data_IF_099261855161
#
_entry.id   IF_099261855161
#
_cell.length_a   1.000
_cell.length_b   1.000
_cell.length_c   1.000
_cell.angle_alpha   90.00
_cell.angle_beta   90.00
_cell.angle_gamma   90.00
#
_symmetry.space_group_name_H-M   'P 1'
#
loop_
_entity.id
_entity.type
_entity.pdbx_description
1 polymer ?
#
# COMPACT_ATOMS: atom_id res chain seq x y z
N UNK A 1 14.31 -54.38 -7.27
CA UNK A 1 15.02 -52.91 -6.61
C UNK A 1 14.71 -51.89 -7.23
N UNK A 2 14.03 -51.51 -8.73
CA UNK A 2 13.87 -50.92 -9.44
C UNK A 2 12.50 -50.04 -8.61
N UNK A 3 11.60 -51.01 -8.40
CA UNK A 3 10.45 -50.02 -7.37
C UNK A 3 10.45 -49.48 -6.61
N UNK A 4 11.08 -49.24 -6.17
CA UNK A 4 11.52 -48.29 -4.78
C UNK A 4 11.89 -47.05 -4.77
N UNK A 5 13.24 -47.08 -6.59
CA UNK A 5 13.71 -45.56 -7.18
C UNK A 5 12.68 -44.63 -7.17
N UNK A 6 11.97 -45.09 -8.16
CA UNK A 6 10.86 -44.85 -9.15
C UNK A 6 9.80 -44.04 -8.00
N UNK A 7 9.39 -44.56 -6.85
CA UNK A 7 8.20 -43.92 -5.70
C UNK A 7 9.02 -42.99 -5.12
N UNK A 8 10.66 -43.40 -4.75
CA UNK A 8 10.96 -42.39 -4.12
C UNK A 8 11.42 -40.82 -5.14
N UNK A 9 11.78 -40.99 -6.26
CA UNK A 9 11.84 -39.95 -7.10
C UNK A 9 10.56 -39.16 -7.29
N UNK A 10 9.59 -39.81 -7.93
CA UNK A 10 8.19 -39.20 -7.69
C UNK A 10 7.95 -38.52 -6.48
N UNK A 11 8.28 -39.00 -5.57
CA UNK A 11 7.52 -38.19 -4.45
C UNK A 11 8.99 -36.77 -3.89
N UNK A 12 10.06 -37.40 -4.34
CA UNK A 12 11.22 -35.71 -4.50
C UNK A 12 10.38 -35.05 -5.52
N UNK A 13 9.74 -34.98 -6.61
CA UNK A 13 9.27 -34.43 -7.46
C UNK A 13 7.91 -33.60 -7.40
N UNK A 14 7.35 -34.30 -6.68
CA UNK A 14 5.76 -33.92 -6.01
C UNK A 14 5.80 -33.13 -4.39
N UNK A 15 7.17 -32.88 -3.73
CA UNK A 15 7.61 -32.15 -2.90
C UNK A 15 8.43 -31.32 -3.20
N UNK A 16 9.48 -31.22 -4.01
CA UNK A 16 10.03 -30.26 -4.90
C UNK A 16 9.21 -29.24 -5.39
N UNK A 17 8.34 -29.55 -6.95
CA UNK A 17 7.14 -28.76 -6.99
C UNK A 17 6.44 -28.42 -6.11
N UNK A 18 5.73 -28.34 -5.30
CA UNK A 18 4.93 -28.14 -4.18
C UNK A 18 5.79 -26.80 -3.49
N UNK A 19 7.13 -26.99 -2.98
CA UNK A 19 7.91 -26.24 -2.43
C UNK A 19 8.31 -24.73 -3.29
N UNK A 20 8.24 -25.49 -4.30
CA UNK A 20 8.71 -24.11 -5.17
C UNK A 20 7.17 -23.56 -5.51
N UNK A 21 6.05 -24.07 -6.22
CA UNK A 21 4.46 -23.09 -6.54
C UNK A 21 4.63 -22.48 -5.07
N UNK A 22 4.63 -23.05 -3.91
CA UNK A 22 4.33 -22.27 -2.44
C UNK A 22 5.37 -21.25 -2.41
N UNK A 23 6.92 -21.25 -2.98
CA UNK A 23 7.89 -19.86 -2.61
C UNK A 23 7.55 -19.22 -3.78
N UNK A 24 6.85 -19.55 -4.77
CA UNK A 24 6.53 -18.89 -5.93
C UNK A 24 5.23 -17.69 -5.61
N UNK A 25 4.18 -18.46 -5.08
CA UNK A 25 3.02 -17.55 -4.73
C UNK A 25 3.28 -16.90 -3.16
N UNK A 26 4.19 -17.09 -2.09
CA UNK A 26 4.77 -15.93 -1.20
C UNK A 26 5.60 -14.99 -1.71
N UNK A 27 6.30 -15.11 -2.76
CA UNK A 27 7.21 -14.20 -3.59
C UNK A 27 5.91 -12.97 -4.08
N UNK A 28 5.22 -13.45 -5.25
CA UNK A 28 4.35 -12.86 -5.49
C UNK A 28 3.76 -12.26 -4.63
N UNK A 29 2.98 -12.27 -3.38
CA UNK A 29 2.50 -11.45 -2.41
C UNK A 29 2.85 -10.62 -2.03
N UNK A 30 4.51 -10.98 -1.30
CA UNK A 30 5.32 -9.98 -1.24
C UNK A 30 5.70 -8.67 -1.72
N UNK A 31 5.56 -8.83 -3.15
CA UNK A 31 5.73 -8.01 -4.75
C UNK A 31 4.59 -6.97 -4.60
N UNK A 32 3.53 -7.58 -4.59
CA UNK A 32 2.07 -7.25 -4.25
C UNK A 32 2.08 -5.99 -3.25
N UNK A 33 2.21 -6.65 -2.26
CA UNK A 33 1.93 -6.04 -0.66
C UNK A 33 3.04 -4.45 -0.95
N UNK A 34 4.14 -4.60 -1.21
CA UNK A 34 5.61 -3.85 -1.36
C UNK A 34 4.91 -2.93 -2.53
N UNK A 35 4.66 -3.19 -3.89
CA UNK A 35 3.63 -1.90 -4.27
C UNK A 35 2.67 -0.99 -4.07
N UNK A 36 1.94 -2.08 -3.05
CA UNK A 36 0.80 -1.20 -2.76
C UNK A 36 0.92 -0.08 -1.74
N UNK A 37 1.64 -0.50 -0.82
CA UNK A 37 3.21 0.27 -0.06
C UNK A 37 3.82 1.30 -0.18
N UNK A 38 4.55 1.51 -1.32
CA UNK A 38 5.08 2.32 -2.03
C UNK A 38 3.92 3.52 -2.59
N UNK A 39 2.87 3.17 -3.58
CA UNK A 39 1.71 4.10 -3.93
C UNK A 39 0.90 4.77 -2.50
N UNK A 40 1.16 4.18 -1.49
CA UNK A 40 0.42 4.60 -0.08
C UNK A 40 1.71 5.70 0.57
N UNK A 41 2.91 5.79 0.08
CA UNK A 41 4.16 6.63 0.66
C UNK A 41 4.89 5.77 1.69
N UNK A 42 5.11 4.63 1.81
CA UNK A 42 5.44 3.69 2.87
C UNK A 42 6.81 3.12 2.17
N UNK A 43 7.78 2.42 3.23
CA UNK A 43 8.60 1.69 2.84
C UNK A 43 8.52 0.53 2.24
N UNK A 44 8.68 0.39 0.46
CA UNK A 44 8.70 -1.00 -0.29
C UNK A 44 9.22 -1.55 0.98
N UNK A 45 10.46 -1.89 0.87
CA UNK A 45 11.41 -2.80 1.62
C UNK A 45 10.39 -3.49 2.79
N UNK A 46 10.26 -2.39 3.73
CA UNK A 46 9.37 -2.99 5.36
C UNK A 46 8.14 -3.90 4.59
N UNK A 47 6.95 -3.78 3.92
CA UNK A 47 6.04 -4.30 3.02
C UNK A 47 6.56 -5.76 2.79
N UNK A 48 7.52 -5.92 1.84
CA UNK A 48 7.85 -6.56 1.03
C UNK A 48 8.06 -7.55 2.25
N UNK A 49 9.51 -7.38 3.45
CA UNK A 49 9.91 -8.47 4.12
C UNK A 49 9.45 -8.93 5.04
N UNK A 50 8.05 -8.10 5.50
CA UNK A 50 7.07 -8.18 6.28
C UNK A 50 5.79 -8.98 5.82
N UNK A 51 5.70 -9.14 4.37
CA UNK A 51 4.89 -10.64 3.77
C UNK A 51 5.28 -11.28 3.37
N UNK A 52 7.14 -11.54 2.87
CA UNK A 52 7.60 -12.30 2.52
C UNK A 52 7.79 -13.67 3.86
N UNK A 53 8.22 -13.18 5.17
CA UNK A 53 8.45 -14.09 6.44
C UNK A 53 7.39 -14.05 7.32
N UNK A 54 6.55 -13.15 7.42
CA UNK A 54 5.45 -12.93 8.38
C UNK A 54 3.89 -13.54 7.41
N UNK A 55 3.47 -12.28 6.61
CA UNK A 55 2.09 -12.70 6.77
C UNK A 55 2.02 -13.55 5.60
N UNK A 56 2.97 -13.42 4.55
CA UNK A 56 2.56 -14.58 3.22
C UNK A 56 1.47 -14.22 2.54
N UNK A 57 0.55 -14.83 2.14
CA UNK A 57 -0.51 -14.44 1.14
C UNK A 57 -1.35 -13.10 1.48
N UNK A 58 -1.55 -13.26 2.64
CA UNK A 58 -2.41 -12.20 3.34
C UNK A 58 -1.40 -11.01 3.53
N UNK A 59 -0.19 -10.67 3.03
CA UNK A 59 0.17 -9.55 2.94
C UNK A 59 -0.32 -8.48 2.40
N UNK A 60 -1.05 -8.83 0.97
CA UNK A 60 -2.01 -7.70 0.48
C UNK A 60 -2.58 -7.09 1.31
N UNK A 61 -3.49 -8.07 1.63
CA UNK A 61 -4.68 -7.29 2.86
C UNK A 61 -4.63 -6.99 3.77
N UNK A 62 -3.01 -6.19 4.22
CA UNK A 62 -2.87 -5.85 5.20
C UNK A 62 -2.20 -4.50 4.94
N UNK A 63 -1.50 -4.76 3.68
CA UNK A 63 -0.80 -3.55 3.14
C UNK A 63 -2.14 -2.28 2.44
N UNK A 64 -3.12 -2.94 2.11
CA UNK A 64 -4.88 -2.48 1.73
C UNK A 64 -4.95 -1.92 3.39
N UNK A 65 -5.00 -1.96 4.37
CA UNK A 65 -5.43 -1.65 5.74
C UNK A 65 -4.85 -1.02 6.59
N UNK A 66 -3.70 -0.91 6.17
CA UNK A 66 -2.59 0.08 6.92
C UNK A 66 -2.71 1.56 6.66
N UNK A 67 -2.53 2.15 7.61
CA UNK A 67 -2.69 3.55 7.53
C UNK A 67 -1.67 4.33 6.56
N UNK A 68 -2.11 5.32 5.71
CA UNK A 68 -0.90 6.02 5.01
C UNK A 68 0.12 6.94 5.40
N UNK A 69 1.27 6.86 5.31
CA UNK A 69 2.03 7.65 5.86
C UNK A 69 3.07 8.88 4.63
N UNK A 70 3.08 9.89 5.38
CA UNK A 70 4.05 10.43 4.82
C UNK A 70 5.85 10.80 5.53
N UNK A 71 6.74 10.88 4.91
CA UNK A 71 7.83 10.95 5.36
C UNK A 71 8.57 10.60 6.78
N UNK A 72 7.61 9.18 6.58
CA UNK A 72 7.95 8.24 8.08
C UNK A 72 7.11 8.77 9.15
N UNK A 73 6.34 9.45 9.26
CA UNK A 73 5.19 9.54 9.70
C UNK A 73 3.60 9.28 9.65
N UNK A 74 3.04 8.38 10.21
CA UNK A 74 1.64 7.58 10.44
C UNK A 74 0.41 9.06 10.03
N UNK A 75 0.32 8.73 8.59
CA UNK A 75 -1.05 10.09 8.62
C UNK A 75 -2.26 9.29 8.95
N UNK A 76 -3.05 9.96 10.08
CA UNK A 76 -4.42 9.78 10.67
C UNK A 76 -5.32 9.85 9.25
N UNK A 77 -5.61 8.50 9.40
CA UNK A 77 -6.88 8.39 8.46
C UNK A 77 -8.34 9.15 8.28
N UNK A 78 -8.78 10.43 7.46
CA UNK A 78 -9.47 11.07 8.53
C UNK A 78 -9.04 11.63 9.46
N UNK A 79 -7.85 12.67 9.69
CA UNK A 79 -8.43 13.47 11.02
C UNK A 79 -9.14 14.57 10.15
N UNK A 80 -10.53 14.47 10.50
CA UNK A 80 -11.57 15.65 11.16
C UNK A 80 -10.43 16.84 11.73
N UNK A 81 -9.55 17.22 11.06
CA UNK A 81 -8.77 18.23 11.90
C UNK A 81 -9.67 19.10 12.35
N UNK A 82 -10.35 19.33 13.66
CA UNK A 82 -11.15 20.42 13.90
C UNK A 82 -10.46 21.36 14.03
N UNK A 83 -9.81 21.70 12.88
CA UNK A 83 -8.77 22.98 12.65
C UNK A 83 -9.88 24.05 12.04
N UNK A 84 -10.29 25.44 13.00
CA UNK A 84 -11.35 26.52 11.89
C UNK A 84 -10.54 26.85 10.94
N UNK A 85 -11.21 26.65 9.68
CA UNK A 85 -11.04 27.39 8.33
C UNK A 85 -10.84 28.39 8.18
N UNK A 86 -9.80 29.37 8.06
CA UNK A 86 -9.74 30.48 8.20
C UNK A 86 -10.89 31.14 6.94
N UNK A 87 -11.19 32.19 7.30
CA UNK A 87 -12.44 32.39 6.69
C UNK A 87 -12.05 33.01 5.08
N UNK A 88 -12.84 32.65 4.39
CA UNK A 88 -12.33 32.82 2.48
C UNK A 88 -11.05 32.21 2.45
N UNK A 89 -11.55 30.71 3.11
CA UNK A 89 -11.12 29.21 2.54
C UNK A 89 -12.09 28.15 2.78
N UNK A 90 -11.86 27.33 1.80
CA UNK A 90 -12.86 25.57 1.91
C UNK A 90 -11.97 24.83 2.03
N UNK A 91 -11.99 24.02 3.23
CA UNK A 91 -11.65 22.55 3.21
C UNK A 91 -11.63 21.62 2.21
N UNK A 92 -10.83 21.28 1.44
CA UNK A 92 -10.47 19.97 0.53
C UNK A 92 -10.20 18.86 0.75
N UNK A 93 -10.69 17.69 0.66
CA UNK A 93 -9.92 16.39 0.89
C UNK A 93 -9.15 15.91 0.07
N UNK A 94 -7.91 15.69 -0.87
CA UNK A 94 -7.10 15.26 -1.54
C UNK A 94 -7.44 13.43 -1.70
N UNK A 95 -8.43 13.33 -2.82
CA UNK A 95 -8.35 12.35 -3.36
C UNK A 95 -7.59 11.17 -3.24
N UNK A 96 -6.22 11.28 -3.72
CA UNK A 96 -4.89 11.15 -4.10
C UNK A 96 -4.30 10.47 -2.56
N UNK A 97 -4.22 11.30 -1.80
CA UNK A 97 -3.78 11.08 -0.07
C UNK A 97 -4.15 11.13 0.90
N UNK A 98 -5.77 11.79 0.78
CA UNK A 98 -6.55 11.76 1.89
C UNK A 98 -6.47 12.80 2.45
N UNK A 99 -5.38 14.25 2.26
CA UNK A 99 -4.77 15.22 3.10
C UNK A 99 -5.97 16.07 2.88
N UNK A 100 -6.53 17.03 4.19
CA UNK A 100 -7.40 18.04 4.72
C UNK A 100 -6.34 19.19 3.55
N UNK A 101 -6.71 19.68 3.08
CA UNK A 101 -6.27 20.98 1.74
C UNK A 101 -7.23 22.12 2.44
N UNK A 102 -6.43 23.63 3.11
CA UNK A 102 -7.64 24.48 3.23
C UNK A 102 -7.36 25.80 1.97
N UNK A 103 -7.95 25.63 0.78
CA UNK A 103 -7.82 26.20 -0.45
C UNK A 103 -8.52 27.84 -0.24
N UNK A 104 -8.07 28.88 -1.13
CA UNK A 104 -8.79 30.13 -1.31
C UNK A 104 -10.02 29.48 -2.11
N UNK A 105 -11.23 30.62 -1.40
CA UNK A 105 -12.84 30.18 -2.25
C UNK A 105 -12.51 30.64 -3.85
N UNK A 106 -11.80 31.78 -4.14
CA UNK A 106 -10.69 32.64 -5.29
C UNK A 106 -10.45 31.46 -6.05
N UNK A 107 -9.26 30.22 -5.89
CA UNK A 107 -8.71 29.42 -6.26
C UNK A 107 -9.56 28.56 -7.27
N UNK A 108 -9.09 28.07 -8.36
CA UNK A 108 -9.79 27.05 -9.33
C UNK A 108 -8.98 25.98 -9.29
N UNK A 109 -7.69 26.01 -8.60
CA UNK A 109 -6.92 25.07 -8.49
C UNK A 109 -6.23 24.69 -7.36
N UNK A 110 -5.43 23.70 -6.97
CA UNK A 110 -4.40 23.37 -5.57
C UNK A 110 -3.67 22.66 -5.63
N UNK A 111 -2.38 23.01 -5.41
CA UNK A 111 -1.41 21.63 -5.10
C UNK A 111 -1.48 21.22 -3.69
N UNK A 112 -1.75 19.84 -3.87
CA UNK A 112 -2.29 19.07 -2.17
C UNK A 112 -0.57 19.11 -1.65
N UNK A 113 -0.45 19.91 -0.45
CA UNK A 113 0.85 20.26 0.50
C UNK A 113 1.56 18.89 0.61
N UNK A 114 0.79 17.77 1.02
CA UNK A 114 1.05 16.27 1.08
C UNK A 114 1.99 15.56 -0.14
N UNK A 115 0.96 15.12 -1.19
CA UNK A 115 1.48 14.43 -2.45
C UNK A 115 1.41 15.09 -3.92
N UNK A 116 1.44 16.77 -3.33
CA UNK A 116 2.25 17.51 -4.50
C UNK A 116 1.10 17.25 -5.65
N UNK A 117 -0.33 16.74 -5.74
CA UNK A 117 -0.98 16.28 -6.95
C UNK A 117 -1.68 17.68 -6.91
N UNK A 118 -1.60 18.15 -8.47
CA UNK A 118 -2.09 19.14 -8.80
C UNK A 118 -3.35 18.88 -9.25
N UNK A 119 -4.79 20.02 -9.00
CA UNK A 119 -5.96 19.92 -9.14
C UNK A 119 -6.73 21.42 -9.59
N UNK A 120 -7.26 21.15 -10.78
CA UNK A 120 -8.25 21.64 -11.10
C UNK A 120 -9.78 21.57 -9.45
N UNK A 121 -10.09 22.61 -9.20
CA UNK A 121 -11.53 22.78 -7.95
C UNK A 121 -12.41 23.79 -8.53
N UNK A 122 -13.93 23.92 -8.35
CA UNK A 122 -14.84 24.58 -8.86
C UNK A 122 -14.74 25.80 -8.21
N UNK A 123 -14.91 26.73 -8.63
CA UNK A 123 -15.02 28.79 -7.52
C UNK A 123 -16.41 28.26 -7.14
N UNK A 124 -16.18 28.88 -5.75
CA UNK A 124 -18.20 28.94 -5.51
C UNK A 124 -18.42 30.32 -6.06
#
# INVERSE_FOLDING_TARGET
>A
MEVTDDVDAAFATLTTTTLVVLVAVWFISATVAAMIAEHRGRSIAAFFFVTFFFLGPLGPGFALIAPREFRGRPVPAGSNDVRPVAEGRRRFTCPRCGAANDVPDAETAYDCWQCAEHRAIRPV
#
